data_IF_675393354585
#
_entry.id   IF_675393354585
#
_cell.length_a   1.000
_cell.length_b   1.000
_cell.length_c   1.000
_cell.angle_alpha   90.00
_cell.angle_beta   90.00
_cell.angle_gamma   90.00
#
_symmetry.space_group_name_H-M   'P 1'
#
loop_
_entity.id
_entity.type
_entity.pdbx_description
1 polymer ?
#
# COMPACT_ATOMS: atom_id res chain seq x y z
N UNK A 1 12.32 -7.75 4.35
CA UNK A 1 11.28 -6.50 4.09
C UNK A 1 10.79 -6.48 5.19
N UNK A 2 10.97 -5.26 5.35
CA UNK A 2 10.03 -4.96 7.07
C UNK A 2 8.51 -4.90 6.11
N UNK A 3 7.33 -5.16 7.22
CA UNK A 3 6.18 -4.95 6.55
C UNK A 3 5.77 -4.09 6.37
N UNK A 4 6.45 -2.50 6.71
CA UNK A 4 5.75 -1.05 6.49
C UNK A 4 6.43 -1.07 4.93
N UNK A 5 7.44 -1.47 4.83
CA UNK A 5 8.46 -1.41 3.21
C UNK A 5 7.61 -2.24 2.06
N UNK A 6 6.50 -3.39 2.53
CA UNK A 6 5.92 -3.91 2.23
C UNK A 6 4.44 -3.47 1.77
N UNK A 7 4.17 -2.75 2.93
CA UNK A 7 2.73 -1.93 2.31
C UNK A 7 2.91 -0.72 1.63
N UNK A 8 4.19 -0.46 1.97
CA UNK A 8 4.26 0.73 1.11
C UNK A 8 4.50 0.46 -0.82
N UNK A 9 5.15 -0.47 -0.81
CA UNK A 9 5.51 -0.46 -2.00
C UNK A 9 4.22 -1.19 -2.48
N UNK A 10 3.31 -1.72 -2.08
CA UNK A 10 2.18 -2.34 -2.40
C UNK A 10 0.84 -1.00 -2.77
N UNK A 11 1.18 -0.53 -1.76
CA UNK A 11 0.58 0.68 -1.77
C UNK A 11 0.82 1.71 -2.95
N UNK A 12 2.03 2.24 -3.27
CA UNK A 12 2.38 2.59 -4.25
C UNK A 12 1.82 2.34 -5.92
N UNK A 13 2.46 0.98 -5.77
CA UNK A 13 1.53 0.50 -7.04
C UNK A 13 0.48 0.11 -7.25
N UNK A 14 -0.66 -0.06 -6.09
CA UNK A 14 -2.10 -0.75 -6.37
C UNK A 14 -2.30 1.12 -6.93
N UNK A 15 -1.82 2.12 -6.32
CA UNK A 15 -2.27 3.65 -6.49
C UNK A 15 -1.90 3.90 -7.75
N UNK A 16 -0.77 3.53 -8.33
CA UNK A 16 -0.40 4.18 -10.03
C UNK A 16 -1.02 2.94 -10.60
N UNK A 17 -1.46 2.13 -10.10
CA UNK A 17 -2.06 1.03 -11.25
C UNK A 17 -3.42 1.41 -11.15
N UNK A 18 -4.11 1.92 -10.69
CA UNK A 18 -5.66 2.72 -10.62
C UNK A 18 -5.71 3.87 -11.00
N UNK A 19 -4.25 4.85 -11.73
CA UNK A 19 -4.31 6.15 -12.29
C UNK A 19 -4.37 7.26 -10.99
N UNK A 20 -4.47 7.07 -9.70
CA UNK A 20 -4.29 8.30 -8.97
C UNK A 20 -3.40 8.73 -8.44
N UNK A 21 -3.44 10.25 -8.07
CA UNK A 21 -2.30 10.75 -7.33
C UNK A 21 -2.01 10.45 -5.65
N UNK A 22 -1.32 10.93 -5.60
CA UNK A 22 -1.63 10.77 -3.96
C UNK A 22 -2.41 11.72 -3.16
N UNK A 23 -2.65 12.93 -3.97
CA UNK A 23 -3.62 13.55 -3.45
C UNK A 23 -5.00 13.18 -3.80
N UNK A 24 -5.10 12.55 -4.70
CA UNK A 24 -6.85 12.21 -5.10
C UNK A 24 -6.57 10.96 -4.04
N UNK A 25 -5.86 9.69 -3.44
CA UNK A 25 -6.26 8.91 -2.80
C UNK A 25 -6.25 9.02 -1.32
N UNK A 26 -5.97 10.57 -1.17
CA UNK A 26 -6.14 11.15 0.32
C UNK A 26 -7.36 11.53 0.43
N UNK A 27 -7.84 12.25 -0.47
CA UNK A 27 -8.81 12.82 -0.87
C UNK A 27 -10.00 12.22 -0.57
N UNK A 28 -10.23 10.68 -1.51
CA UNK A 28 -10.70 9.81 -1.41
C UNK A 28 -11.04 8.99 -0.13
N UNK A 29 -9.83 8.74 0.62
CA UNK A 29 -9.94 8.40 1.71
C UNK A 29 -10.22 9.42 3.03
N UNK A 30 -10.49 10.21 2.53
CA UNK A 30 -10.64 11.62 3.77
C UNK A 30 -9.37 11.50 4.88
N UNK A 31 -8.09 11.40 4.09
CA UNK A 31 -7.14 11.34 4.75
C UNK A 31 -6.48 12.90 4.16
N UNK A 32 -5.09 13.00 4.97
CA UNK A 32 -4.31 14.22 4.89
C UNK A 32 -2.65 13.86 3.53
N UNK A 33 -3.33 14.20 2.77
CA UNK A 33 -1.72 13.68 1.30
C UNK A 33 -0.72 13.35 2.45
N UNK A 34 -0.28 14.40 3.04
CA UNK A 34 1.17 14.00 4.27
C UNK A 34 1.12 12.37 4.58
N UNK A 35 0.22 12.79 4.86
CA UNK A 35 0.07 11.20 5.39
C UNK A 35 0.39 9.85 4.26
N UNK A 36 -0.55 9.70 3.51
CA UNK A 36 -0.29 8.65 2.38
C UNK A 36 1.11 9.29 1.82
N UNK A 37 1.52 10.36 1.96
CA UNK A 37 3.10 10.61 1.54
C UNK A 37 4.17 9.61 2.46
N UNK A 38 3.65 9.74 3.52
CA UNK A 38 4.94 9.33 4.72
C UNK A 38 4.64 7.85 4.70
N UNK A 39 3.36 7.09 4.35
CA UNK A 39 3.03 5.56 4.17
C UNK A 39 3.50 5.05 3.37
N UNK A 40 3.78 5.74 1.93
CA UNK A 40 4.38 5.56 0.89
C UNK A 40 6.21 5.26 0.94
N UNK A 41 6.79 6.39 2.07
CA UNK A 41 7.96 6.34 2.08
C UNK A 41 8.22 5.25 3.76
N UNK A 42 7.03 4.70 3.74
CA UNK A 42 7.93 3.75 5.23
C UNK A 42 8.29 4.18 6.06
N UNK A 43 7.37 5.28 6.72
CA UNK A 43 7.59 6.38 7.82
C UNK A 43 6.67 6.10 8.52
N UNK A 44 5.62 5.57 8.84
CA UNK A 44 4.93 5.59 9.34
C UNK A 44 3.87 3.62 9.46
N UNK A 45 3.35 3.09 10.54
CA UNK A 45 2.68 1.91 10.28
C UNK A 45 0.92 2.54 9.95
N UNK A 46 0.22 1.76 8.89
CA UNK A 46 -1.08 2.20 9.02
C UNK A 46 -1.73 1.20 10.12
N UNK A 47 -2.73 2.15 10.60
CA UNK A 47 -4.03 0.49 11.52
C UNK A 47 -4.21 0.00 10.12
N UNK A 48 -4.78 -1.27 11.10
CA UNK A 48 -5.61 -2.17 10.21
C UNK A 48 -6.56 -1.64 9.62
N UNK A 49 -7.44 -0.40 10.34
CA UNK A 49 -8.73 0.23 9.35
C UNK A 49 -8.42 0.75 8.44
N UNK A 50 -6.99 1.71 8.60
CA UNK A 50 -6.34 2.38 7.16
C UNK A 50 -6.10 1.67 6.20
N UNK A 51 -5.37 0.49 6.33
CA UNK A 51 -5.26 -0.35 5.25
C UNK A 51 -6.69 -0.87 4.92
N UNK A 52 -7.55 -0.86 5.35
CA UNK A 52 -8.65 -1.97 4.81
C UNK A 52 -9.43 -0.63 4.06
N UNK A 53 -9.67 0.61 4.92
CA UNK A 53 -10.15 1.74 4.01
C UNK A 53 -9.16 2.00 2.58
N UNK A 54 -7.97 2.18 2.26
CA UNK A 54 -7.37 1.97 0.82
C UNK A 54 -7.53 1.30 0.59
N UNK A 55 -7.34 -0.62 0.77
CA UNK A 55 -7.72 -1.25 -0.32
C UNK A 55 -9.09 -1.40 -0.88
N UNK A 56 -9.99 -1.07 0.17
CA UNK A 56 -11.51 -0.42 -0.86
C UNK A 56 -11.48 0.40 -1.74
N UNK A 57 -10.68 1.53 -1.40
CA UNK A 57 -10.83 2.84 -2.92
C UNK A 57 -10.06 2.10 -3.63
N UNK A 58 -9.09 1.47 -3.55
CA UNK A 58 -8.16 1.32 -4.51
C UNK A 58 -8.37 -0.32 -5.07
N UNK A 59 -9.78 -0.78 -5.17
CA UNK A 59 -10.57 -2.05 -5.42
C UNK A 59 -9.50 -3.53 -5.10
N UNK A 60 -9.03 -3.33 -3.84
CA UNK A 60 -8.24 -4.46 -3.74
C UNK A 60 -8.13 -5.05 -2.29
N UNK A 61 -7.96 -6.40 -2.30
CA UNK A 61 -8.18 -7.13 -0.63
C UNK A 61 -6.96 -6.18 0.35
N UNK A 62 -7.24 -6.02 1.33
CA UNK A 62 -6.11 -5.20 2.47
C UNK A 62 -5.25 -6.66 2.63
N UNK A 63 -5.48 -7.61 2.08
CA UNK A 63 -4.30 -8.94 2.43
C UNK A 63 -3.25 -8.68 1.34
N UNK A 64 -4.21 -7.86 0.12
CA UNK A 64 -3.50 -7.91 -1.01
C UNK A 64 -1.98 -6.19 -0.70
N UNK A 65 -2.16 -5.78 -0.27
CA UNK A 65 -1.59 -4.63 0.24
C UNK A 65 -0.36 -4.88 1.62
N UNK A 66 -0.75 -6.80 2.10
CA UNK A 66 0.28 -6.59 2.97
C UNK A 66 0.92 -8.16 2.75
N UNK A 67 0.91 -8.32 1.39
CA UNK A 67 1.43 -9.38 0.51
C UNK A 67 2.57 -9.19 -0.04
N UNK A 68 4.07 -9.96 1.00
CA UNK A 68 5.17 -9.73 0.14
C UNK A 68 5.33 -9.55 -1.36
N UNK A 69 6.12 -9.45 -2.07
CA UNK A 69 6.51 -9.05 -3.61
C UNK A 69 6.71 -11.38 -3.75
N UNK A 70 6.68 -11.65 -4.71
CA UNK A 70 6.87 -12.81 -5.06
C UNK A 70 8.41 -13.26 -5.28
N UNK A 71 9.09 -13.47 -5.02
CA UNK A 71 10.79 -13.82 -5.22
C UNK A 71 10.61 -14.99 -6.53
N UNK A 72 11.49 -14.19 -7.34
CA UNK A 72 11.46 -15.64 -8.36
C UNK A 72 12.12 -16.71 -8.03
N UNK A 73 12.11 -17.21 -8.06
CA UNK A 73 12.87 -18.63 -7.35
C UNK A 73 13.49 -18.50 -6.22
N UNK A 74 13.45 -18.02 -6.45
CA UNK A 74 13.73 -18.57 -5.41
C UNK A 74 13.56 -19.37 -4.58
N UNK A 75 13.25 -19.16 -5.03
CA UNK A 75 12.59 -19.72 -4.83
C UNK A 75 12.86 -21.05 -5.00
N UNK A 76 12.78 -21.18 -5.03
CA UNK A 76 13.14 -22.17 -5.62
C UNK A 76 13.83 -22.68 -4.89
N UNK A 77 14.09 -22.71 -4.74
CA UNK A 77 14.12 -23.23 -4.72
C UNK A 77 14.60 -24.01 -4.28
N UNK A 78 14.40 -23.94 -4.06
CA UNK A 78 14.58 -24.33 -3.73
C UNK A 78 14.35 -24.55 -4.19
#
# INVERSE_FOLDING_TARGET
MDIREVFARNLRRSRQTKGLSQEALAHEAGIDRTYISALERSQYSASISTVDKLATILGVEAADLLKRPAKAPRAAKT
#
